data_IF_290729615377
#
_entry.id   IF_290729615377
#
_cell.length_a   1.000
_cell.length_b   1.000
_cell.length_c   1.000
_cell.angle_alpha   90.00
_cell.angle_beta   90.00
_cell.angle_gamma   90.00
#
_symmetry.space_group_name_H-M   'P 1'
#
loop_
_entity.id
_entity.type
_entity.pdbx_description
1 polymer ?
#
# COMPACT_ATOMS: atom_id res chain seq x y z
N UNK A 1 -8.28 -8.20 27.14
CA UNK A 1 -8.06 -9.13 26.41
C UNK A 1 -8.97 -9.02 24.98
N UNK A 2 -8.35 -7.99 23.94
CA UNK A 2 -9.01 -8.14 22.92
C UNK A 2 -8.30 -9.07 22.34
N UNK A 3 -9.05 -9.66 21.44
CA UNK A 3 -8.80 -10.89 20.20
C UNK A 3 -7.70 -10.45 19.64
N UNK A 4 -6.48 -11.30 19.46
CA UNK A 4 -5.16 -11.11 18.80
C UNK A 4 -6.05 -11.61 17.21
N UNK A 5 -7.15 -11.57 16.80
CA UNK A 5 -7.61 -11.88 15.53
C UNK A 5 -7.24 -11.19 14.44
N UNK A 6 -6.26 -11.48 13.65
CA UNK A 6 -6.22 -10.77 12.45
C UNK A 6 -5.90 -9.23 11.67
N UNK A 7 -4.89 -8.39 12.31
CA UNK A 7 -4.79 -7.07 12.44
C UNK A 7 -3.47 -6.88 12.10
N UNK A 8 -3.55 -7.50 10.43
CA UNK A 8 -2.61 -7.12 9.86
C UNK A 8 -2.85 -5.64 8.83
N UNK A 9 -1.73 -5.39 7.54
CA UNK A 9 -1.95 -5.15 6.73
C UNK A 9 -2.70 -5.26 5.81
N UNK A 10 -2.84 -6.77 5.87
CA UNK A 10 -4.15 -7.05 5.14
C UNK A 10 -5.47 -6.53 5.51
N UNK A 11 -5.99 -5.52 6.51
CA UNK A 11 -6.80 -4.59 6.27
C UNK A 11 -7.02 -3.76 4.68
N UNK A 12 -5.28 -3.29 4.49
CA UNK A 12 -5.35 -2.80 3.18
C UNK A 12 -5.42 -3.55 2.26
N UNK A 13 -6.98 -4.46 2.04
CA UNK A 13 -8.14 -4.69 0.93
C UNK A 13 -8.89 -2.93 0.46
N UNK A 14 -7.78 -2.27 -0.10
CA UNK A 14 -8.37 -1.34 -1.27
C UNK A 14 -9.33 -2.06 -2.34
N UNK A 15 -10.39 -1.48 -2.27
CA UNK A 15 -11.66 -2.46 -3.25
C UNK A 15 -10.64 -3.15 -4.15
N UNK A 16 -10.82 -4.42 -4.35
CA UNK A 16 -10.29 -5.41 -5.19
C UNK A 16 -11.06 -5.52 -6.55
N UNK A 17 -11.94 -4.72 -6.73
CA UNK A 17 -12.95 -4.75 -7.80
C UNK A 17 -12.27 -3.18 -8.42
N UNK A 18 -11.53 -2.47 -7.47
CA UNK A 18 -11.29 -0.85 -8.40
C UNK A 18 -9.79 -0.80 -8.91
N UNK A 19 -9.60 -0.29 -9.34
CA UNK A 19 -8.59 0.45 -10.16
C UNK A 19 -7.46 1.10 -9.16
N UNK A 20 -5.76 0.27 -9.09
CA UNK A 20 -4.79 -0.06 -8.20
C UNK A 20 -3.67 0.92 -9.18
N UNK A 21 -2.28 1.58 -8.22
CA UNK A 21 -1.37 1.80 -9.17
C UNK A 21 -1.63 3.32 -9.14
N UNK A 22 -2.23 4.09 -8.70
CA UNK A 22 -2.53 5.63 -8.50
C UNK A 22 -2.10 6.11 -7.28
N UNK A 23 -1.93 7.48 -7.23
CA UNK A 23 -1.71 8.21 -5.71
C UNK A 23 -2.56 8.10 -4.52
N UNK A 24 -4.18 7.68 -5.06
CA UNK A 24 -4.63 7.13 -4.24
C UNK A 24 -4.84 5.73 -3.33
N UNK A 25 -4.72 4.83 -4.45
CA UNK A 25 -4.58 3.99 -4.22
C UNK A 25 -3.16 2.93 -5.03
N UNK A 26 -2.07 3.15 -4.21
CA UNK A 26 -0.56 2.68 -4.48
C UNK A 26 -1.04 0.73 -4.50
N UNK A 27 -0.29 0.17 -5.11
CA UNK A 27 -0.01 -1.55 -5.96
C UNK A 27 0.41 -2.32 -4.58
N UNK A 28 1.29 -1.17 -3.78
CA UNK A 28 2.15 -2.36 -2.32
C UNK A 28 2.33 -1.06 -1.30
N UNK A 29 1.81 -1.73 -0.37
CA UNK A 29 2.47 -0.93 0.86
C UNK A 29 3.38 -1.52 2.01
N UNK A 30 4.22 -1.12 2.39
CA UNK A 30 5.69 -1.67 2.93
C UNK A 30 5.58 -1.17 4.39
N UNK A 31 5.63 -1.50 5.27
CA UNK A 31 5.74 -1.22 6.55
C UNK A 31 7.27 -1.59 7.24
N UNK A 32 8.12 -0.74 7.14
CA UNK A 32 9.38 -1.78 7.75
C UNK A 32 9.86 -0.85 8.98
N UNK A 33 11.05 -1.73 9.45
CA UNK A 33 11.85 -1.53 10.51
C UNK A 33 13.41 -1.98 10.12
N UNK A 34 14.16 -1.08 10.60
CA UNK A 34 15.51 -1.38 9.84
C UNK A 34 16.66 -1.12 11.18
N UNK A 35 17.63 -1.75 11.45
CA UNK A 35 18.11 -1.76 12.49
C UNK A 35 19.79 -1.63 12.06
N UNK A 36 20.58 -1.35 13.18
CA UNK A 36 22.10 -1.18 13.07
C UNK A 36 22.70 -2.17 12.85
N UNK A 37 22.21 -3.45 14.05
CA UNK A 37 22.57 -4.33 14.52
C UNK A 37 22.41 -6.08 13.69
N UNK A 38 22.93 -6.19 12.77
CA UNK A 38 23.22 -6.91 11.70
C UNK A 38 22.27 -7.17 10.52
N UNK A 39 22.09 -6.28 9.60
CA UNK A 39 21.72 -5.98 8.42
C UNK A 39 20.56 -6.65 8.19
N UNK A 40 19.62 -6.57 9.90
CA UNK A 40 18.31 -7.35 9.66
C UNK A 40 17.50 -5.71 9.51
N UNK A 41 16.82 -5.74 8.38
CA UNK A 41 15.59 -5.40 8.69
C UNK A 41 14.34 -6.53 8.22
N UNK A 42 13.24 -5.88 9.37
CA UNK A 42 11.51 -6.41 9.71
C UNK A 42 10.81 -5.88 8.92
N UNK A 43 10.14 -6.15 7.96
CA UNK A 43 9.01 -5.55 6.97
C UNK A 43 7.53 -6.38 6.83
N UNK A 44 6.72 -5.61 7.07
CA UNK A 44 5.43 -6.26 6.57
C UNK A 44 4.86 -5.51 5.11
N UNK A 45 4.54 -6.25 4.00
CA UNK A 45 3.94 -5.81 2.99
C UNK A 45 2.53 -6.17 2.56
N UNK A 46 1.53 -5.71 2.83
CA UNK A 46 0.43 -6.06 1.78
C UNK A 46 1.22 -5.95 0.17
N UNK A 47 1.90 -7.22 -0.22
CA UNK A 47 1.21 -7.94 -1.08
C UNK A 47 -0.25 -8.32 -1.84
N UNK A 48 -1.14 -7.18 -1.97
CA UNK A 48 -2.63 -8.17 -2.76
C UNK A 48 -1.79 -9.31 -3.40
N UNK A 49 -1.98 -10.41 -2.73
CA UNK A 49 -2.19 -11.30 -2.83
C UNK A 49 -2.93 -11.83 -3.72
N UNK A 50 -2.65 -11.74 -5.33
CA UNK A 50 -3.90 -11.57 -6.27
C UNK A 50 -4.81 -12.09 -5.97
N UNK A 51 -5.68 -11.34 -5.35
CA UNK A 51 -7.12 -11.45 -5.00
C UNK A 51 -7.13 -12.92 -4.36
N UNK A 52 -7.73 -13.30 -3.45
CA UNK A 52 -8.12 -14.73 -2.74
C UNK A 52 -9.64 -15.18 -3.70
N UNK A 53 -10.45 -14.29 -4.70
CA UNK A 53 -11.33 -14.10 -5.44
C UNK A 53 -10.44 -14.96 -6.82
N UNK A 54 -9.10 -14.54 -7.13
CA UNK A 54 -8.37 -15.31 -8.25
C UNK A 54 -8.63 -16.87 -7.79
N UNK A 55 -8.44 -17.21 -6.62
CA UNK A 55 -8.77 -18.70 -6.40
C UNK A 55 -9.68 -19.62 -6.59
N UNK A 56 -11.43 -18.51 -7.19
CA UNK A 56 -12.38 -18.89 -7.64
C UNK A 56 -12.68 -18.11 -9.07
N UNK A 57 -12.40 -19.08 -9.98
CA UNK A 57 -12.27 -18.55 -11.95
C UNK A 57 -13.76 -17.99 -11.87
N UNK A 58 -14.64 -18.06 -11.72
CA UNK A 58 -15.46 -17.79 -12.04
C UNK A 58 -15.73 -16.02 -11.32
N UNK A 59 -15.46 -15.79 -10.09
CA UNK A 59 -15.14 -14.46 -9.32
C UNK A 59 -14.25 -13.49 -10.14
N UNK A 60 -13.45 -14.49 -10.14
CA UNK A 60 -12.41 -13.39 -10.98
C UNK A 60 -12.28 -13.05 -12.61
N UNK A 61 -13.66 -13.53 -13.51
CA UNK A 61 -13.56 -13.13 -14.59
C UNK A 61 -14.61 -12.08 -14.08
N UNK A 62 -15.98 -12.08 -13.39
CA UNK A 62 -16.06 -10.81 -13.02
C UNK A 62 -15.80 -10.14 -12.63
N UNK A 63 -14.66 -10.16 -11.55
CA UNK A 63 -13.78 -8.91 -11.05
C UNK A 63 -12.89 -8.22 -12.65
N UNK A 64 -12.21 -9.15 -13.31
CA UNK A 64 -11.61 -8.70 -14.51
C UNK A 64 -12.46 -8.19 -15.33
N UNK A 65 -13.88 -8.00 -15.89
CA UNK A 65 -14.96 -7.44 -16.41
C UNK A 65 -14.99 -6.50 -15.91
N UNK A 66 -15.26 -6.13 -14.51
CA UNK A 66 -15.49 -4.68 -13.64
C UNK A 66 -14.23 -3.84 -13.89
N UNK A 67 -13.44 -4.70 -13.68
CA UNK A 67 -11.54 -3.79 -14.03
C UNK A 67 -11.77 -3.53 -15.68
N UNK A 68 -12.09 -4.04 -16.50
CA UNK A 68 -11.54 -3.81 -17.76
C UNK A 68 -12.86 -2.28 -17.98
N UNK A 69 -13.93 -2.18 -17.85
CA UNK A 69 -15.20 -1.36 -17.90
C UNK A 69 -14.55 0.01 -17.55
N UNK A 70 -13.95 -0.30 -16.03
CA UNK A 70 -13.54 0.95 -15.36
C UNK A 70 -12.23 1.89 -15.65
N UNK A 71 -11.27 0.72 -16.65
CA UNK A 71 -10.10 1.23 -16.68
C UNK A 71 -9.97 2.21 -18.45
N UNK A 72 -11.34 1.38 -19.11
CA UNK A 72 -11.49 1.81 -20.37
C UNK A 72 -12.01 2.76 -19.99
N UNK A 73 -12.98 2.99 -18.93
CA UNK A 73 -13.36 4.73 -18.68
C UNK A 73 -12.83 5.47 -18.26
N UNK A 74 -11.55 5.44 -17.58
CA UNK A 74 -10.50 6.28 -16.79
C UNK A 74 -9.46 6.55 -18.31
N UNK A 75 -9.41 5.10 -18.93
CA UNK A 75 -8.48 6.03 -20.40
C UNK A 75 -9.11 6.84 -21.09
N UNK A 76 -10.14 6.40 -21.46
CA UNK A 76 -11.23 7.70 -22.53
C UNK A 76 -11.19 9.16 -21.62
N UNK A 77 -11.32 9.04 -20.56
CA UNK A 77 -11.32 10.31 -19.61
C UNK A 77 -10.16 10.93 -19.88
N UNK A 78 -8.91 10.61 -19.29
CA UNK A 78 -7.83 10.98 -19.29
C UNK A 78 -6.94 11.45 -21.38
N UNK A 79 -7.64 10.24 -21.61
CA UNK A 79 -6.96 11.00 -23.35
C UNK A 79 -8.24 12.22 -23.57
N UNK A 80 -9.35 12.19 -22.94
CA UNK A 80 -9.42 13.82 -23.61
C UNK A 80 -9.44 14.86 -22.94
N UNK A 81 -8.71 14.95 -21.95
CA UNK A 81 -7.86 16.12 -21.17
C UNK A 81 -6.33 16.05 -21.73
N UNK A 82 -5.93 15.54 -22.01
CA UNK A 82 -4.34 14.80 -22.26
C UNK A 82 -4.08 16.50 -23.26
N UNK A 83 -3.01 16.69 -22.53
CA UNK A 83 -2.45 17.65 -23.30
C UNK A 83 -1.08 17.56 -24.05
N UNK A 84 -0.66 16.37 -23.99
CA UNK A 84 0.83 15.47 -24.68
C UNK A 84 1.60 16.22 -24.21
N UNK A 85 1.92 16.75 -23.14
CA UNK A 85 3.19 17.22 -22.66
C UNK A 85 4.13 15.96 -21.81
N UNK A 86 5.27 16.18 -22.17
CA UNK A 86 6.35 15.13 -21.17
C UNK A 86 5.75 15.19 -19.86
N UNK A 87 5.49 15.80 -19.08
CA UNK A 87 5.19 15.96 -18.07
C UNK A 87 3.57 15.57 -17.24
N UNK A 88 2.77 15.51 -18.27
CA UNK A 88 1.36 15.83 -18.44
C UNK A 88 0.92 14.24 -17.20
N UNK A 89 -0.13 15.18 -15.84
CA UNK A 89 -0.66 13.90 -15.24
C UNK A 89 -1.80 13.04 -15.95
N UNK A 90 -2.23 13.51 -16.92
CA UNK A 90 -3.51 12.80 -17.56
C UNK A 90 -2.02 11.64 -18.13
N UNK A 91 -1.59 11.57 -18.72
CA UNK A 91 -0.33 10.46 -19.31
C UNK A 91 -0.42 9.51 -18.04
N UNK A 92 -0.11 10.22 -17.41
CA UNK A 92 0.49 9.06 -15.96
C UNK A 92 -0.87 7.97 -15.55
N UNK A 93 -1.94 8.98 -15.69
CA UNK A 93 -2.84 8.22 -15.41
C UNK A 93 -3.69 7.47 -16.64
N UNK A 94 -3.55 7.82 -17.71
CA UNK A 94 -3.71 7.12 -18.77
C UNK A 94 -3.10 5.78 -18.77
N UNK A 95 -1.73 5.73 -18.54
CA UNK A 95 -0.55 4.75 -18.66
C UNK A 95 -1.34 3.63 -17.57
N UNK A 96 -1.81 4.43 -16.40
CA UNK A 96 -2.34 3.49 -14.99
C UNK A 96 -3.80 2.81 -15.65
N UNK A 97 -4.40 3.06 -16.45
CA UNK A 97 -5.75 2.97 -17.40
C UNK A 97 -4.96 1.53 -18.45
N UNK A 98 -4.27 1.47 -18.90
CA UNK A 98 -3.61 0.56 -19.78
C UNK A 98 -3.59 -0.82 -18.92
N UNK A 99 -2.34 -0.28 -17.59
CA UNK A 99 -2.27 -1.35 -16.51
C UNK A 99 -3.81 -2.40 -16.12
N UNK A 100 -3.88 -1.88 -15.56
CA UNK A 100 -5.73 -2.04 -15.58
C UNK A 100 -6.23 -2.65 -16.51
N UNK A 101 -6.21 -2.16 -17.59
CA UNK A 101 -7.19 -2.80 -18.55
C UNK A 101 -6.66 -4.17 -19.50
N UNK A 102 -5.60 -4.45 -19.44
CA UNK A 102 -4.19 -5.58 -19.62
C UNK A 102 -4.26 -6.71 -18.33
N UNK A 103 -4.40 -6.08 -17.13
CA UNK A 103 -4.86 -7.16 -15.78
C UNK A 103 -6.38 -7.68 -16.12
N UNK A 104 -7.21 -7.04 -16.07
CA UNK A 104 -8.39 -6.93 -16.11
C UNK A 104 -8.67 -7.81 -17.60
N UNK A 105 -8.02 -8.07 -18.28
CA UNK A 105 -8.12 -8.99 -19.62
C UNK A 105 -7.33 -10.52 -19.22
N UNK A 106 -6.23 -9.90 -17.96
CA UNK A 106 -5.79 -11.71 -18.20
C UNK A 106 -6.82 -11.97 -17.15
N UNK A 107 -7.38 -11.50 -15.66
CA UNK A 107 -8.31 -12.14 -14.82
C UNK A 107 -9.16 -12.97 -15.80
N UNK A 108 -9.75 -12.21 -16.69
CA UNK A 108 -11.01 -13.32 -17.62
C UNK A 108 -10.38 -14.39 -17.64
N UNK A 109 -8.83 -14.39 -18.03
CA UNK A 109 -8.70 -16.58 -18.34
C UNK A 109 -8.16 -17.13 -17.41
N UNK A 110 -9.37 -17.95 -16.92
CA UNK A 110 -9.54 -18.71 -15.77
C UNK A 110 -7.99 -19.69 -16.01
N UNK A 111 -7.82 -19.82 -14.74
CA UNK A 111 -7.09 -20.43 -14.51
C UNK A 111 -5.32 -19.96 -14.37
N UNK A 112 -4.82 -20.15 -16.03
CA UNK A 112 -3.49 -19.64 -16.53
C UNK A 112 -3.62 -17.71 -16.58
N UNK A 113 -4.42 -17.22 -16.56
CA UNK A 113 -4.59 -16.04 -16.34
C UNK A 113 -3.79 -15.64 -14.68
N UNK A 114 -4.98 -15.80 -13.98
CA UNK A 114 -4.28 -16.05 -12.28
C UNK A 114 -3.29 -16.55 -12.51
N UNK A 115 -2.58 -17.50 -12.58
CA UNK A 115 -1.73 -18.39 -12.36
C UNK A 115 -0.70 -16.77 -12.68
N UNK A 116 -0.35 -16.54 -14.03
CA UNK A 116 0.60 -15.35 -14.46
C UNK A 116 -0.03 -13.93 -13.81
N UNK A 117 -0.80 -13.67 -12.95
CA UNK A 117 -1.46 -12.60 -12.26
C UNK A 117 -0.22 -13.20 -10.63
N UNK A 118 -0.55 -14.21 -10.42
CA UNK A 118 0.15 -14.60 -9.13
C UNK A 118 1.69 -14.40 -9.59
N UNK A 119 2.59 -14.81 -9.80
CA UNK A 119 3.55 -14.64 -10.58
C UNK A 119 4.13 -13.33 -10.95
N UNK A 120 3.37 -12.54 -11.62
CA UNK A 120 3.47 -10.99 -12.11
C UNK A 120 3.69 -10.12 -10.75
N UNK A 121 2.36 -10.63 -9.92
CA UNK A 121 2.83 -9.75 -8.31
C UNK A 121 3.69 -9.80 -7.76
N UNK A 122 3.93 -11.08 -7.69
CA UNK A 122 5.22 -11.61 -6.46
C UNK A 122 6.65 -11.41 -7.55
N UNK A 123 6.84 -11.47 -8.24
CA UNK A 123 8.03 -10.62 -8.73
C UNK A 123 7.99 -8.85 -8.61
N UNK A 124 6.67 -8.71 -8.91
CA UNK A 124 6.80 -6.91 -8.77
C UNK A 124 6.98 -6.60 -7.14
N UNK A 125 6.37 -7.22 -6.58
CA UNK A 125 6.60 -7.13 -5.04
C UNK A 125 7.80 -7.41 -4.74
N UNK A 126 8.76 -8.29 -4.76
CA UNK A 126 10.34 -8.18 -4.82
C UNK A 126 11.02 -7.32 -5.10
N UNK A 127 10.87 -6.75 -6.30
CA UNK A 127 11.11 -5.25 -6.84
C UNK A 127 11.04 -4.25 -6.15
N UNK A 128 9.43 -4.17 -5.78
CA UNK A 128 9.31 -2.73 -4.71
C UNK A 128 9.85 -3.25 -3.29
N UNK A 129 10.19 -4.28 -2.84
CA UNK A 129 10.93 -4.63 -1.80
C UNK A 129 12.26 -4.24 -1.23
N UNK A 130 12.68 -4.42 -2.86
CA UNK A 130 14.13 -4.82 -3.31
C UNK A 130 14.59 -2.98 -3.45
N UNK A 131 13.54 -1.92 -3.55
CA UNK A 131 13.92 -0.73 -3.66
C UNK A 131 13.67 -0.35 -2.29
N UNK A 132 12.61 -0.63 -1.44
CA UNK A 132 12.90 -0.34 -0.26
C UNK A 132 14.08 -0.94 0.66
N UNK A 133 14.57 -1.82 0.36
CA UNK A 133 16.17 -2.05 1.08
C UNK A 133 17.43 -1.54 0.32
N UNK A 134 17.28 -0.91 -0.92
CA UNK A 134 18.31 -0.38 -1.55
C UNK A 134 18.06 1.35 -0.71
N UNK A 135 17.17 1.82 -0.63
CA UNK A 135 16.49 3.15 0.03
C UNK A 135 17.13 2.81 1.31
N UNK A 136 17.16 1.80 1.93
CA UNK A 136 17.55 1.65 3.80
C UNK A 136 19.40 1.66 3.88
N UNK A 137 19.53 1.30 2.72
CA UNK A 137 21.28 1.06 2.53
C UNK A 137 22.05 2.58 2.86
N UNK A 138 22.61 2.04 3.96
CA UNK A 138 23.45 2.76 4.97
C UNK A 138 22.50 3.87 5.42
N UNK A 139 21.51 3.93 6.04
CA UNK A 139 20.37 3.86 7.06
C UNK A 139 20.44 2.94 8.31
N UNK A 140 20.61 3.36 9.26
CA UNK A 140 20.72 2.47 10.27
C UNK A 140 19.25 3.10 11.56
N UNK A 141 18.64 2.38 12.36
CA UNK A 141 17.39 2.59 13.25
C UNK A 141 16.60 3.19 12.84
N UNK A 142 16.25 2.67 11.83
CA UNK A 142 14.94 3.46 11.31
C UNK A 142 13.69 2.95 11.20
N UNK A 143 12.76 3.48 11.14
CA UNK A 143 11.34 2.57 10.61
C UNK A 143 10.25 3.62 10.06
N UNK A 144 9.45 2.86 8.81
CA UNK A 144 8.64 3.86 8.36
C UNK A 144 7.92 3.03 7.41
N UNK A 145 7.53 3.79 6.45
CA UNK A 145 6.19 3.22 5.53
C UNK A 145 6.84 3.73 4.38
N UNK A 146 6.86 2.71 2.91
CA UNK A 146 6.78 2.99 1.97
C UNK A 146 5.72 2.69 0.60
N UNK A 147 5.81 3.18 -0.15
CA UNK A 147 4.66 2.94 -1.05
C UNK A 147 5.40 2.90 -2.00
N UNK A 148 4.85 1.44 -3.27
CA UNK A 148 5.26 1.14 -4.60
C UNK A 148 6.86 0.93 -4.60
N UNK A 149 7.29 0.58 -3.22
CA UNK A 149 8.76 0.55 -3.39
C UNK A 149 9.10 2.00 -3.26
N UNK A 150 8.78 2.79 -3.27
CA UNK A 150 8.97 4.38 -2.55
C UNK A 150 8.79 4.66 -0.85
N UNK A 151 9.66 5.45 -0.30
CA UNK A 151 9.72 5.77 1.40
C UNK A 151 9.10 6.88 1.45
N UNK A 152 7.99 6.44 2.16
CA UNK A 152 6.95 8.23 2.15
C UNK A 152 7.10 8.76 3.43
N UNK A 153 7.37 7.89 4.39
CA UNK A 153 7.49 8.33 5.69
C UNK A 153 8.58 7.42 6.77
N UNK A 154 9.55 8.15 6.83
CA UNK A 154 10.58 7.57 7.88
C UNK A 154 11.15 7.96 9.52
N UNK A 155 10.90 7.28 10.05
CA UNK A 155 11.50 7.79 11.35
C UNK A 155 12.04 6.88 12.52
N UNK A 156 13.06 7.80 13.48
CA UNK A 156 14.22 7.21 14.04
C UNK A 156 13.59 6.06 14.96
N UNK A 157 14.19 4.76 15.60
CA UNK A 157 13.71 4.05 16.27
C UNK A 157 14.07 4.58 17.69
N UNK A 158 14.71 5.21 18.23
CA UNK A 158 14.38 5.88 19.29
C UNK A 158 13.59 6.97 19.66
N UNK A 159 12.78 7.57 18.78
CA UNK A 159 11.67 8.43 18.68
C UNK A 159 10.66 7.30 18.98
N UNK A 160 10.43 6.24 18.46
CA UNK A 160 9.37 5.08 18.59
C UNK A 160 9.42 4.29 19.78
N UNK A 161 10.86 4.37 20.63
CA UNK A 161 11.08 3.51 22.25
C UNK A 161 10.70 4.26 23.17
N UNK A 162 10.58 5.63 22.37
CA UNK A 162 10.10 6.58 23.47
C UNK A 162 8.89 6.75 23.89
N UNK A 163 8.10 6.47 22.93
CA UNK A 163 6.04 6.20 22.76
C UNK A 163 6.00 5.06 23.57
N UNK A 164 6.83 3.69 23.49
CA UNK A 164 6.46 2.56 23.35
C UNK A 164 7.24 2.13 25.30
N UNK A 165 7.36 2.94 26.19
CA UNK A 165 7.84 2.60 27.45
C UNK A 165 8.13 0.67 27.71
N UNK A 166 9.19 0.86 27.28
CA UNK A 166 9.31 -0.83 27.09
C UNK A 166 9.36 -1.68 25.92
N UNK A 167 9.07 -1.25 24.79
CA UNK A 167 9.04 -2.23 23.91
C UNK A 167 10.50 -2.84 23.79
N UNK A 168 10.30 -4.47 23.90
CA UNK A 168 11.86 -5.40 23.78
C UNK A 168 12.02 -6.21 22.89
N UNK A 169 11.20 -5.94 21.57
CA UNK A 169 11.46 -6.62 20.53
C UNK A 169 10.68 -6.03 19.16
N UNK A 170 11.72 -6.20 17.79
CA UNK A 170 11.82 -5.94 17.24
C UNK A 170 10.45 -5.67 16.37
N UNK A 171 10.00 -7.15 16.55
CA UNK A 171 8.29 -7.44 15.59
C UNK A 171 6.94 -6.69 16.83
N UNK A 172 7.17 -6.07 17.98
CA UNK A 172 6.61 -5.34 18.77
C UNK A 172 6.42 -4.06 17.98
N UNK A 173 7.60 -3.49 17.43
CA UNK A 173 7.52 -2.12 17.04
C UNK A 173 6.98 -2.38 15.73
N UNK A 174 7.40 -3.35 14.85
CA UNK A 174 6.60 -3.59 13.58
C UNK A 174 4.95 -4.10 13.82
N UNK A 175 4.59 -4.76 14.54
CA UNK A 175 3.26 -4.82 15.05
C UNK A 175 2.10 -3.27 15.37
N UNK A 176 2.72 -2.44 15.83
CA UNK A 176 2.65 -1.35 16.64
C UNK A 176 2.49 -0.21 15.27
N UNK A 177 3.45 -0.41 14.29
CA UNK A 177 3.65 0.56 13.31
C UNK A 177 2.39 0.22 12.44
N UNK A 178 2.29 -1.36 12.23
CA UNK A 178 1.25 -2.13 11.26
C UNK A 178 -0.16 -1.47 11.74
N UNK A 179 -0.31 -1.50 13.45
CA UNK A 179 -1.77 -1.04 13.75
C UNK A 179 -1.83 0.53 13.61
N UNK A 180 -0.97 1.32 13.34
CA UNK A 180 -1.40 2.51 13.63
C UNK A 180 -1.45 2.90 12.11
N UNK A 181 -0.57 2.40 10.98
CA UNK A 181 -0.95 2.40 9.78
C UNK A 181 -2.38 2.15 9.25
N UNK A 182 -2.86 1.17 9.78
CA UNK A 182 -4.44 0.38 10.08
C UNK A 182 -5.57 1.38 10.49
N UNK A 183 -5.55 1.88 11.55
CA UNK A 183 -6.02 2.91 11.92
C UNK A 183 -6.00 4.48 11.11
N UNK A 184 -5.42 4.75 10.92
CA UNK A 184 -5.03 6.20 10.02
C UNK A 184 -5.59 5.66 8.57
N UNK A 185 -5.72 4.88 7.96
CA UNK A 185 -5.80 4.16 6.92
C UNK A 185 -7.69 4.54 6.82
N UNK A 186 -8.25 3.37 8.12
CA UNK A 186 -9.67 3.53 8.21
C UNK A 186 -9.97 4.73 8.36
N UNK A 187 -9.80 5.71 9.64
CA UNK A 187 -10.32 7.39 9.65
C UNK A 187 -10.22 7.98 7.74
N UNK A 188 -8.82 7.47 6.83
CA UNK A 188 -9.16 8.01 5.26
C UNK A 188 -10.18 7.88 4.66
N UNK A 189 -10.57 6.09 5.08
CA UNK A 189 -11.93 5.75 4.28
C UNK A 189 -12.52 6.08 4.65
N UNK A 190 -13.36 6.50 6.15
CA UNK A 190 -14.40 6.61 6.62
C UNK A 190 -14.22 8.50 6.00
N UNK A 191 -13.38 9.64 6.18
CA UNK A 191 -13.13 10.44 5.67
C UNK A 191 -13.81 10.39 4.35
N UNK A 192 -12.91 10.00 3.44
CA UNK A 192 -13.42 9.65 1.54
C UNK A 192 -15.23 9.37 1.57
N UNK A 193 -15.49 8.29 2.41
CA UNK A 193 -17.07 7.87 2.61
C UNK A 193 -17.71 9.13 2.98
N UNK A 194 -17.51 9.74 3.97
CA UNK A 194 -18.40 11.33 4.48
C UNK A 194 -18.34 12.58 3.39
N UNK A 195 -17.22 12.50 3.11
CA UNK A 195 -17.00 13.87 2.00
C UNK A 195 -17.29 13.63 0.78
N UNK A 196 -17.58 12.76 0.10
CA UNK A 196 -17.14 12.08 -1.25
C UNK A 196 -16.07 12.33 -2.15
N UNK A 197 -14.99 12.35 -1.32
CA UNK A 197 -13.79 13.27 -2.10
C UNK A 197 -12.50 12.35 -1.77
N UNK A 198 -12.32 11.87 -2.86
CA UNK A 198 -10.92 10.55 -3.02
C UNK A 198 -9.44 11.19 -2.11
N UNK A 199 -8.81 10.63 -0.81
CA UNK A 199 -7.86 11.46 -0.47
C UNK A 199 -6.54 10.42 -0.98
N UNK A 200 -5.63 12.13 -1.26
CA UNK A 200 -4.50 11.63 -1.76
C UNK A 200 -3.39 10.72 -0.26
N UNK A 201 -3.33 9.47 -0.42
CA UNK A 201 -2.75 8.61 0.45
C UNK A 201 -1.26 8.91 1.23
N UNK A 202 -0.31 8.99 0.20
CA UNK A 202 0.98 9.99 0.38
C UNK A 202 0.83 10.99 1.56
N UNK A 203 -0.27 12.07 1.25
CA UNK A 203 -0.72 13.37 2.48
C UNK A 203 -1.33 13.03 3.19
N UNK A 204 -2.09 11.81 3.67
CA UNK A 204 -1.88 11.41 4.86
C UNK A 204 -0.64 11.33 5.95
N UNK A 205 -0.39 9.45 5.01
CA UNK A 205 0.71 9.37 5.68
C UNK A 205 2.15 10.00 6.24
N UNK A 206 2.31 11.42 5.16
CA UNK A 206 3.28 12.51 6.32
C UNK A 206 2.31 12.87 6.80
N UNK A 207 1.32 12.76 7.57
CA UNK A 207 0.87 13.82 8.82
C UNK A 207 1.09 12.38 10.17
N UNK A 208 1.86 11.59 9.70
CA UNK A 208 2.01 10.15 10.70
C UNK A 208 2.82 10.76 11.61
N UNK A 209 3.82 11.48 11.74
CA UNK A 209 4.58 12.20 12.45
C UNK A 209 4.15 12.66 13.53
N UNK A 210 2.97 13.57 12.83
CA UNK A 210 1.96 14.45 13.75
C UNK A 210 1.20 13.55 15.05
N UNK A 211 0.47 12.61 14.61
CA UNK A 211 -0.54 11.41 15.05
C UNK A 211 0.47 10.59 15.83
N UNK A 212 1.43 10.64 15.83
CA UNK A 212 3.06 10.08 16.57
C UNK A 212 3.06 10.61 17.87
N UNK A 213 3.36 11.79 17.48
CA UNK A 213 3.72 12.79 18.75
C UNK A 213 2.11 13.24 19.78
N UNK A 214 0.98 13.49 19.00
CA UNK A 214 0.29 13.72 19.64
C UNK A 214 -0.05 12.53 20.89
N UNK A 215 0.33 11.10 20.20
CA UNK A 215 0.00 9.90 21.07
C UNK A 215 1.01 9.45 22.04
N UNK A 216 2.55 10.31 22.09
CA UNK A 216 3.24 10.69 23.17
C UNK A 216 2.80 11.52 23.90
N UNK A 217 2.01 12.69 23.71
CA UNK A 217 1.98 13.71 24.77
C UNK A 217 0.57 12.86 25.42
N UNK A 218 -0.28 12.39 24.88
CA UNK A 218 -1.71 11.58 25.25
C UNK A 218 -0.61 10.88 26.52
N UNK A 219 0.04 9.83 25.85
CA UNK A 219 0.41 8.77 26.90
C UNK A 219 1.39 9.32 28.27
N UNK A 220 1.93 10.52 27.88
CA UNK A 220 2.50 11.34 29.11
C UNK A 220 2.06 12.12 30.16
N UNK A 221 0.35 11.71 30.20
CA UNK A 221 -0.14 12.36 31.14
C UNK A 221 -0.94 11.86 31.72
#
# INVERSE_FOLDING_TARGET
MVDKMSRSIGMYDYNATFYTGNKSQPDAMTVFVNFESGNKSVYRTNFPVANCMGAIPIASTFTGVARIINATKVIFQELSQMKFAKNDPHLSECWNGFKNLFRGLIEIIPIVGNISLIVFDSIRGAVYFGKVLKSLEGSSDTAGIALDGKVIFQVDLETIKKILEDVVSDQECLDLLDDYCSIVLMQAKEKTKKEGKTIDLPDILKKFPELLNRLIDEKAK
#
